data_IF_203423536647
#
_entry.id   IF_203423536647
#
_cell.length_a   1.000
_cell.length_b   1.000
_cell.length_c   1.000
_cell.angle_alpha   90.00
_cell.angle_beta   90.00
_cell.angle_gamma   90.00
#
_symmetry.space_group_name_H-M   'P 1'
#
loop_
_entity.id
_entity.type
_entity.pdbx_description
1 polymer ?
#
# COMPACT_ATOMS: atom_id res chain seq x y z
N UNK A 1 -6.75 12.61 6.79
CA UNK A 1 -6.09 11.76 8.03
C UNK A 1 -5.72 12.25 9.46
N UNK A 2 -4.81 13.19 9.82
CA UNK A 2 -4.45 13.78 10.80
C UNK A 2 -5.47 14.56 11.75
N UNK A 3 -6.74 15.06 10.86
CA UNK A 3 -7.41 15.54 11.49
C UNK A 3 -8.59 14.98 11.80
N UNK A 4 -8.76 13.50 11.37
CA UNK A 4 -9.96 12.43 11.16
C UNK A 4 -9.58 11.45 13.33
N UNK A 5 -8.08 11.35 13.03
CA UNK A 5 -7.31 10.83 14.20
C UNK A 5 -7.61 11.90 15.61
N UNK A 6 -7.28 13.24 15.49
CA UNK A 6 -7.50 14.22 16.58
C UNK A 6 -9.21 14.19 16.80
N UNK A 7 -9.69 13.85 15.71
CA UNK A 7 -11.21 14.11 16.74
C UNK A 7 -12.07 12.48 16.46
N UNK A 8 -11.27 11.47 16.52
CA UNK A 8 -11.90 10.43 17.01
C UNK A 8 -12.59 10.08 18.13
N UNK A 9 -13.75 9.43 17.79
CA UNK A 9 -14.26 8.96 19.17
C UNK A 9 -14.77 7.70 18.69
N UNK A 10 -14.59 6.58 19.68
CA UNK A 10 -15.21 5.20 18.29
C UNK A 10 -17.32 5.36 18.70
N UNK A 11 -17.49 5.79 19.41
CA UNK A 11 -19.19 6.20 19.68
C UNK A 11 -19.59 6.42 18.00
N UNK A 12 -18.86 7.83 17.50
CA UNK A 12 -18.86 8.33 15.92
C UNK A 12 -18.03 7.30 14.81
N UNK A 13 -17.51 6.34 15.59
CA UNK A 13 -16.81 5.55 14.45
C UNK A 13 -17.85 5.03 13.19
N UNK A 14 -17.65 4.58 12.19
CA UNK A 14 -18.13 3.90 11.54
C UNK A 14 -17.18 2.33 11.11
N UNK A 15 -17.43 1.45 11.35
CA UNK A 15 -17.00 0.47 10.78
C UNK A 15 -17.42 -0.43 9.31
N UNK A 16 -16.89 -0.78 8.24
CA UNK A 16 -16.86 -1.68 7.33
C UNK A 16 -18.51 -2.37 7.46
N UNK A 17 -18.76 -2.88 8.51
CA UNK A 17 -19.81 -3.72 8.92
C UNK A 17 -20.90 -2.60 8.33
N UNK A 18 -20.65 -1.19 9.76
CA UNK A 18 -21.74 -0.05 8.97
C UNK A 18 -22.29 0.50 7.74
N UNK A 19 -21.32 0.40 7.11
CA UNK A 19 -20.93 1.14 5.32
C UNK A 19 -22.05 0.12 4.48
N UNK A 20 -21.83 -1.08 4.94
CA UNK A 20 -22.40 -2.47 4.59
C UNK A 20 -23.91 -2.57 5.56
N UNK A 21 -24.57 -1.84 5.78
CA UNK A 21 -25.79 -1.90 6.64
C UNK A 21 -25.53 -3.20 7.57
N UNK A 22 -24.80 -3.71 7.93
CA UNK A 22 -24.54 -4.84 8.90
C UNK A 22 -24.98 -5.97 8.18
N UNK A 23 -24.69 -6.15 6.77
CA UNK A 23 -24.73 -7.75 6.15
C UNK A 23 -23.56 -7.92 5.22
N UNK A 24 -23.29 -8.74 5.37
CA UNK A 24 -22.33 -9.77 4.42
C UNK A 24 -22.47 -9.65 3.02
N UNK A 25 -22.08 -9.00 1.88
CA UNK A 25 -22.07 -8.58 0.58
C UNK A 25 -22.48 -9.88 -0.27
N UNK A 26 -22.12 -10.90 -0.17
CA UNK A 26 -22.24 -11.97 -1.26
C UNK A 26 -23.44 -13.19 0.21
N UNK A 27 -23.50 -13.17 0.65
CA UNK A 27 -24.30 -13.62 1.64
C UNK A 27 -25.61 -13.52 2.28
N UNK A 28 -25.63 -12.05 2.65
CA UNK A 28 -27.02 -11.53 3.68
C UNK A 28 -26.83 -11.89 4.41
N UNK A 29 -25.85 -12.34 4.96
CA UNK A 29 -25.93 -12.90 6.56
C UNK A 29 -25.51 -11.88 7.06
N UNK A 30 -26.27 -11.70 8.37
CA UNK A 30 -25.79 -10.69 9.89
C UNK A 30 -24.30 -10.45 10.19
N UNK A 31 -23.75 -9.19 9.96
CA UNK A 31 -22.82 -9.03 10.52
C UNK A 31 -22.45 -8.40 11.44
N UNK A 32 -21.72 -9.28 12.53
CA UNK A 32 -21.65 -8.28 13.95
C UNK A 32 -20.99 -7.40 13.75
N UNK A 33 -20.98 -6.41 14.66
CA UNK A 33 -20.55 -4.95 14.93
C UNK A 33 -19.35 -4.52 15.47
N UNK A 34 -18.42 -4.75 14.87
CA UNK A 34 -16.78 -4.40 15.58
C UNK A 34 -17.44 -3.33 16.87
N UNK A 35 -17.45 -2.41 16.28
CA UNK A 35 -18.01 -0.92 17.10
C UNK A 35 -18.80 -1.47 18.34
N UNK A 36 -20.01 -1.95 18.12
CA UNK A 36 -20.95 -2.38 19.46
C UNK A 36 -20.29 -3.76 20.27
N UNK A 37 -19.59 -4.54 19.94
CA UNK A 37 -18.30 -5.31 20.55
C UNK A 37 -17.63 -4.79 21.41
N UNK A 38 -17.01 -3.96 21.37
CA UNK A 38 -16.28 -2.84 21.86
C UNK A 38 -16.61 -2.02 22.72
N UNK A 39 -17.72 -1.25 22.45
CA UNK A 39 -18.81 -1.06 23.42
C UNK A 39 -19.73 -1.81 24.35
N UNK A 40 -20.03 -2.60 24.14
CA UNK A 40 -20.18 -4.08 24.93
C UNK A 40 -19.47 -4.04 26.27
N UNK A 41 -18.04 -4.53 25.73
CA UNK A 41 -16.74 -5.28 26.46
C UNK A 41 -16.84 -4.07 27.47
N UNK A 42 -16.54 -2.81 27.06
CA UNK A 42 -16.43 -2.04 28.02
C UNK A 42 -17.38 -1.45 29.03
N UNK A 43 -18.78 -1.77 28.16
CA UNK A 43 -20.21 -1.86 29.55
C UNK A 43 -19.71 -2.85 30.57
N UNK A 44 -19.68 -3.95 30.28
CA UNK A 44 -19.65 -4.94 31.11
C UNK A 44 -18.62 -5.23 32.21
N UNK A 45 -17.66 -4.40 31.76
CA UNK A 45 -15.73 -4.49 32.65
C UNK A 45 -16.18 -3.64 33.82
N UNK A 46 -16.88 -2.22 33.74
CA UNK A 46 -16.68 -1.63 34.92
C UNK A 46 -18.20 -0.95 35.37
N UNK A 47 -18.20 -0.41 36.68
CA UNK A 47 -19.26 0.56 36.81
C UNK A 47 -19.32 2.55 36.53
N UNK A 48 -18.24 2.30 35.69
CA UNK A 48 -17.89 4.03 34.94
C UNK A 48 -17.72 3.51 33.35
N UNK A 49 -18.53 3.39 32.61
CA UNK A 49 -18.60 2.84 31.30
C UNK A 49 -17.56 4.15 30.43
N UNK A 50 -18.30 5.61 31.23
CA UNK A 50 -17.80 6.59 30.83
C UNK A 50 -16.31 7.04 30.66
N UNK A 51 -15.78 6.80 31.76
CA UNK A 51 -14.32 7.33 31.82
C UNK A 51 -13.29 6.48 31.14
N UNK A 52 -13.55 5.20 31.00
CA UNK A 52 -13.29 4.01 29.95
C UNK A 52 -13.25 4.49 28.83
N UNK A 53 -14.46 5.00 28.17
CA UNK A 53 -14.26 5.12 26.83
C UNK A 53 -13.63 6.39 26.63
N UNK A 54 -13.72 7.65 27.24
CA UNK A 54 -12.61 8.12 27.16
C UNK A 54 -11.01 8.03 27.49
N UNK A 55 -10.80 6.80 27.86
CA UNK A 55 -9.15 6.56 27.94
C UNK A 55 -9.26 5.87 26.67
N UNK A 56 -9.97 5.44 26.11
CA UNK A 56 -9.82 4.07 25.20
C UNK A 56 -9.68 5.69 23.77
N UNK A 57 -10.30 6.58 23.49
CA UNK A 57 -10.35 7.13 22.47
C UNK A 57 -8.62 8.41 22.83
N UNK A 58 -8.79 8.55 24.30
CA UNK A 58 -7.58 9.20 24.05
C UNK A 58 -6.22 8.32 23.59
N UNK A 59 -6.38 7.23 24.12
CA UNK A 59 -5.33 6.06 23.67
C UNK A 59 -5.13 5.77 22.14
N UNK A 60 -6.09 6.08 21.47
CA UNK A 60 -6.04 5.68 20.25
C UNK A 60 -5.76 7.06 19.14
N UNK A 61 -5.96 8.23 19.58
CA UNK A 61 -5.72 9.68 19.23
C UNK A 61 -4.12 9.85 19.65
N UNK A 62 -3.60 9.22 20.80
CA UNK A 62 -2.07 9.36 21.02
C UNK A 62 -1.37 8.28 20.70
N UNK A 63 -1.94 6.73 20.21
CA UNK A 63 -0.95 5.36 19.19
C UNK A 63 -1.39 5.55 18.18
N UNK A 64 -2.43 6.18 17.52
CA UNK A 64 -2.91 6.17 15.82
C UNK A 64 -1.87 6.45 15.36
N UNK A 65 -1.02 7.53 15.54
CA UNK A 65 -0.18 9.05 14.74
C UNK A 65 0.95 8.16 14.44
N UNK A 66 1.48 7.06 15.65
CA UNK A 66 2.69 6.30 15.40
C UNK A 66 2.11 4.83 15.07
N UNK A 67 1.45 4.56 14.84
CA UNK A 67 1.11 3.37 13.25
C UNK A 67 1.16 3.77 12.37
N UNK A 68 0.40 5.15 12.14
CA UNK A 68 0.03 5.28 10.76
C UNK A 68 1.66 5.81 10.29
N UNK A 69 2.84 6.23 11.66
CA UNK A 69 3.94 6.48 10.75
C UNK A 69 4.52 5.07 10.54
N UNK A 70 4.57 4.29 11.31
CA UNK A 70 4.87 2.78 11.30
C UNK A 70 4.19 2.14 10.33
N UNK A 71 2.70 2.67 9.82
CA UNK A 71 2.42 1.72 8.69
C UNK A 71 2.49 2.75 6.95
N UNK A 72 3.11 4.17 7.41
CA UNK A 72 3.31 4.64 6.33
C UNK A 72 4.71 4.18 5.93
N UNK A 73 5.11 3.10 5.83
CA UNK A 73 6.14 2.23 5.96
C UNK A 73 5.89 1.02 5.02
N UNK A 74 4.65 0.62 5.42
CA UNK A 74 3.90 -0.56 4.11
C UNK A 74 2.75 0.09 3.19
N UNK A 75 2.55 -0.10 2.22
CA UNK A 75 2.40 -0.52 0.62
C UNK A 75 0.62 -0.20 1.36
N UNK A 76 0.17 1.15 1.30
CA UNK A 76 -1.33 1.63 1.36
C UNK A 76 -2.07 0.76 0.36
N UNK A 77 -3.39 0.00 0.99
CA UNK A 77 -3.88 -0.34 0.07
C UNK A 77 -4.55 0.52 -1.69
N UNK A 78 -4.46 1.78 -1.14
CA UNK A 78 -4.29 2.35 -2.91
C UNK A 78 -3.65 2.69 -3.63
N UNK A 79 -2.14 2.24 -2.86
CA UNK A 79 -0.48 1.99 -3.92
C UNK A 79 -0.65 1.19 -4.04
N UNK A 80 -1.13 -0.53 -3.19
CA UNK A 80 -1.38 -1.92 -3.68
C UNK A 80 -2.42 -1.81 -5.20
N UNK A 81 -3.67 -1.22 -5.27
CA UNK A 81 -4.35 -1.22 -6.30
C UNK A 81 -3.75 -0.07 -7.60
N UNK A 82 -3.09 0.70 -7.17
CA UNK A 82 -2.12 1.34 -8.21
C UNK A 82 -0.61 0.65 -8.96
N UNK A 83 -0.12 -0.22 -7.97
CA UNK A 83 0.74 -1.37 -8.37
C UNK A 83 -0.05 -1.87 -9.08
N UNK A 84 -0.83 -3.11 -9.09
CA UNK A 84 -1.50 -4.12 -9.26
C UNK A 84 -1.88 -3.51 -11.04
N UNK A 85 -2.57 -2.47 -10.85
CA UNK A 85 -3.17 -1.73 -12.08
C UNK A 85 -1.94 -1.73 -13.02
N UNK A 86 -0.99 -1.15 -12.94
CA UNK A 86 0.59 -1.26 -13.79
C UNK A 86 1.14 -2.48 -14.09
N UNK A 87 0.82 -3.44 -13.15
CA UNK A 87 1.58 -4.74 -13.55
C UNK A 87 1.02 -5.90 -13.98
N UNK A 88 -0.44 -5.71 -13.85
CA UNK A 88 -1.15 -6.53 -14.55
C UNK A 88 -1.22 -7.09 -15.86
N UNK A 89 -1.56 -5.60 -16.31
CA UNK A 89 -1.25 -5.84 -17.95
C UNK A 89 -0.46 -6.33 -18.65
N UNK A 90 0.98 -6.65 -17.85
CA UNK A 90 2.29 -7.30 -18.68
C UNK A 90 1.90 -8.52 -18.37
N UNK A 91 1.13 -9.07 -17.25
CA UNK A 91 1.14 -10.75 -16.90
C UNK A 91 0.43 -11.98 -17.90
N UNK A 92 -0.40 -11.20 -18.84
CA UNK A 92 -0.64 -12.11 -19.58
C UNK A 92 0.69 -12.53 -21.29
N UNK A 93 1.40 -11.34 -21.19
CA UNK A 93 2.44 -11.51 -22.01
C UNK A 93 3.21 -12.95 -21.53
N UNK A 94 3.40 -12.96 -20.32
CA UNK A 94 4.12 -13.94 -19.18
C UNK A 94 3.80 -15.35 -19.45
N UNK A 95 2.56 -15.20 -19.12
CA UNK A 95 1.66 -16.57 -18.81
C UNK A 95 1.46 -16.76 -20.49
N UNK A 96 1.32 -16.04 -21.71
CA UNK A 96 1.41 -16.53 -23.23
C UNK A 96 2.51 -17.26 -23.30
N UNK A 97 4.18 -16.39 -23.09
CA UNK A 97 5.25 -17.21 -23.46
C UNK A 97 5.53 -18.53 -22.89
N UNK A 98 4.76 -18.96 -21.28
CA UNK A 98 4.69 -19.64 -20.86
C UNK A 98 4.25 -20.90 -21.48
N UNK A 99 3.47 -20.21 -22.10
CA UNK A 99 2.41 -21.48 -22.53
C UNK A 99 2.84 -22.12 -23.80
N UNK A 100 3.24 -21.16 -24.92
CA UNK A 100 3.85 -21.52 -26.15
C UNK A 100 5.15 -21.82 -25.90
N UNK A 101 5.91 -21.54 -24.98
CA UNK A 101 7.03 -22.02 -24.72
C UNK A 101 7.84 -21.65 -25.50
N UNK A 102 9.45 -22.02 -25.43
CA UNK A 102 10.80 -21.74 -26.27
C UNK A 102 10.35 -21.82 -27.57
N UNK A 103 10.95 -20.85 -28.95
CA UNK A 103 10.69 -21.33 -29.81
C UNK A 103 11.88 -22.64 -30.88
N UNK A 104 12.62 -22.84 -29.65
CA UNK A 104 13.47 -23.61 -30.35
C UNK A 104 13.49 -25.34 -29.17
N UNK A 105 13.29 -26.66 -29.27
CA UNK A 105 13.22 -27.62 -28.42
C UNK A 105 14.15 -27.37 -27.62
N UNK A 106 14.25 -27.37 -26.45
CA UNK A 106 15.13 -27.37 -25.27
C UNK A 106 15.19 -28.34 -24.78
N UNK A 107 16.60 -28.99 -24.12
CA UNK A 107 16.52 -30.10 -23.16
C UNK A 107 15.71 -29.33 -21.66
N UNK A 108 15.71 -30.41 -21.04
CA UNK A 108 14.57 -30.47 -19.23
C UNK A 108 15.59 -29.34 -18.63
N UNK A 109 16.81 -29.42 -18.48
CA UNK A 109 17.48 -28.59 -17.71
C UNK A 109 17.44 -27.01 -18.54
N UNK A 110 17.49 -27.27 -19.85
CA UNK A 110 17.14 -25.42 -20.57
C UNK A 110 16.28 -24.47 -19.81
N UNK A 111 15.23 -25.76 -20.50
CA UNK A 111 13.72 -25.48 -20.40
C UNK A 111 13.20 -24.71 -18.84
N UNK A 112 13.75 -25.59 -17.75
CA UNK A 112 14.17 -24.90 -16.69
C UNK A 112 14.82 -23.71 -16.10
N UNK A 113 16.21 -23.48 -16.76
CA UNK A 113 16.66 -22.14 -16.69
C UNK A 113 15.79 -21.10 -17.57
N UNK A 114 15.13 -21.37 -18.75
CA UNK A 114 14.13 -20.34 -19.48
C UNK A 114 13.39 -19.82 -18.63
N UNK A 115 12.09 -21.12 -18.24
CA UNK A 115 10.93 -20.73 -17.18
C UNK A 115 11.43 -19.49 -16.34
N UNK A 116 12.85 -19.94 -15.55
CA UNK A 116 13.19 -19.26 -14.83
C UNK A 116 13.82 -17.66 -14.86
N UNK A 117 14.26 -17.55 -15.84
CA UNK A 117 14.75 -16.21 -16.54
C UNK A 117 13.29 -15.56 -16.88
N UNK A 118 12.66 -16.27 -17.32
CA UNK A 118 11.02 -15.27 -17.42
C UNK A 118 10.33 -15.27 -16.64
N UNK A 119 10.23 -15.93 -15.25
CA UNK A 119 10.03 -15.60 -14.05
C UNK A 119 10.76 -14.14 -13.66
N UNK A 120 12.19 -14.07 -13.78
CA UNK A 120 12.67 -13.11 -12.77
C UNK A 120 12.80 -11.65 -13.75
N UNK A 121 12.83 -11.83 -15.23
CA UNK A 121 12.40 -10.83 -16.21
C UNK A 121 10.91 -10.14 -15.60
N UNK A 122 9.92 -10.96 -15.75
CA UNK A 122 8.60 -10.36 -15.15
C UNK A 122 8.81 -9.91 -13.69
N UNK A 123 9.24 -10.57 -12.49
CA UNK A 123 9.50 -9.73 -11.50
C UNK A 123 9.59 -8.53 -11.12
N UNK A 124 10.85 -8.81 -11.91
CA UNK A 124 12.14 -7.45 -12.17
C UNK A 124 11.16 -6.12 -12.50
N UNK A 125 10.14 -6.28 -13.34
CA UNK A 125 9.50 -5.13 -13.91
C UNK A 125 8.38 -5.00 -12.43
N UNK A 126 7.64 -5.62 -11.70
CA UNK A 126 7.38 -5.39 -10.26
C UNK A 126 8.57 -4.72 -9.61
N UNK A 127 9.59 -5.41 -9.18
CA UNK A 127 10.66 -4.93 -8.53
C UNK A 127 11.00 -3.03 -8.80
N UNK A 128 10.71 -3.25 -9.94
CA UNK A 128 11.19 -1.66 -10.95
C UNK A 128 10.19 -0.47 -10.44
N UNK A 129 8.71 -1.07 -10.36
CA UNK A 129 7.47 -0.01 -10.06
C UNK A 129 7.35 0.25 -8.46
N UNK A 130 7.91 -0.74 -7.33
CA UNK A 130 8.00 -0.98 -6.16
C UNK A 130 9.02 0.49 -6.01
N UNK A 131 10.39 0.22 -6.41
CA UNK A 131 11.94 1.06 -6.43
C UNK A 131 11.06 2.54 -6.83
N UNK A 132 10.77 2.67 -8.02
CA UNK A 132 10.40 3.59 -8.71
C UNK A 132 8.81 4.68 -7.99
N UNK A 133 8.34 3.69 -7.12
CA UNK A 133 7.38 4.43 -5.86
C UNK A 133 8.11 4.56 -4.72
N UNK A 134 8.95 4.19 -4.07
CA UNK A 134 10.12 4.13 -2.47
C UNK A 134 10.53 5.99 -3.31
N UNK A 135 11.08 5.70 -4.64
CA UNK A 135 12.04 6.81 -4.81
C UNK A 135 11.13 8.19 -5.11
N UNK A 136 9.62 7.93 -5.39
CA UNK A 136 8.57 9.21 -5.86
C UNK A 136 8.68 9.73 -4.00
N UNK A 137 8.51 8.46 -2.88
CA UNK A 137 7.81 8.92 -1.90
C UNK A 137 9.21 10.11 -0.96
N UNK A 138 10.54 9.44 -1.35
CA UNK A 138 11.92 9.85 -0.87
C UNK A 138 11.93 11.32 -1.68
N UNK A 139 11.55 11.51 -2.86
CA UNK A 139 11.57 13.00 -3.80
C UNK A 139 10.59 13.99 -3.36
N UNK A 140 9.27 13.01 -3.07
CA UNK A 140 7.97 14.04 -2.43
C UNK A 140 8.49 14.91 -0.99
N UNK A 141 9.11 13.48 0.18
CA UNK A 141 9.29 14.13 1.36
C UNK A 141 10.60 14.98 1.06
N UNK A 142 11.42 15.04 0.41
CA UNK A 142 12.47 16.30 0.08
C UNK A 142 12.20 17.67 -0.27
N UNK A 143 11.55 17.20 -1.36
CA UNK A 143 10.47 18.67 -2.07
C UNK A 143 9.59 19.33 -1.37
N UNK A 144 8.88 18.77 -0.41
CA UNK A 144 8.13 19.52 0.66
C UNK A 144 9.01 20.43 1.45
N UNK A 145 10.56 19.67 1.91
CA UNK A 145 11.28 20.57 2.84
C UNK A 145 12.35 21.65 2.00
N UNK A 146 12.47 21.16 0.82
CA UNK A 146 13.22 22.36 -0.19
C UNK A 146 11.78 23.19 -0.63
N UNK A 147 10.56 23.10 -0.82
CA UNK A 147 9.71 24.16 -1.59
C UNK A 147 9.42 25.12 -0.18
N UNK A 148 9.85 24.90 0.71
CA UNK A 148 10.18 26.90 1.65
C UNK A 148 11.52 27.65 0.98
N UNK A 149 12.69 27.03 0.10
CA UNK A 149 13.67 27.41 -0.23
C UNK A 149 13.93 27.92 -1.33
N UNK A 150 13.46 27.07 -2.50
CA UNK A 150 13.53 27.07 -4.00
C UNK A 150 12.08 27.31 -4.88
N UNK A 151 12.73 28.38 -5.63
CA UNK A 151 11.10 28.97 -6.36
C UNK A 151 11.03 27.41 -7.19
N UNK A 152 9.42 27.10 -7.22
CA UNK A 152 8.62 25.81 -7.44
C UNK A 152 9.49 24.86 -9.12
N UNK A 153 9.40 26.24 -10.31
CA UNK A 153 10.27 25.76 -11.25
C UNK A 153 11.43 25.26 -11.49
N UNK A 154 12.19 25.37 -10.17
CA UNK A 154 13.50 24.99 -10.43
C UNK A 154 13.36 23.45 -9.71
N UNK A 155 12.42 23.58 -8.66
CA UNK A 155 12.41 22.31 -7.57
C UNK A 155 11.54 21.16 -7.90
N UNK A 156 11.05 21.61 -9.15
CA UNK A 156 10.39 21.18 -9.96
C UNK A 156 11.24 19.84 -11.34
N UNK A 157 12.04 21.02 -11.41
CA UNK A 157 13.09 20.20 -12.82
C UNK A 157 14.31 19.37 -11.33
N UNK A 158 14.30 19.97 -10.78
CA UNK A 158 15.57 19.16 -9.69
C UNK A 158 14.78 17.91 -9.25
N UNK A 159 13.56 17.52 -9.34
CA UNK A 159 13.23 16.12 -8.58
C UNK A 159 12.62 15.32 -9.84
N UNK A 160 12.68 15.76 -10.77
CA UNK A 160 11.79 14.94 -12.00
C UNK A 160 13.65 14.56 -12.53
N UNK A 161 14.52 15.42 -12.48
CA UNK A 161 15.57 14.74 -13.18
C UNK A 161 15.97 13.84 -12.48
N UNK A 162 16.64 13.64 -11.00
CA UNK A 162 16.40 13.28 -9.64
C UNK A 162 15.82 12.42 -10.07
N UNK A 163 14.26 11.76 -10.05
CA UNK A 163 14.03 10.79 -10.38
C UNK A 163 14.35 9.88 -11.76
N UNK A 164 14.17 10.90 -12.73
CA UNK A 164 14.68 9.90 -14.35
C UNK A 164 16.17 9.51 -14.19
N UNK A 165 16.88 10.00 -13.43
CA UNK A 165 18.69 9.45 -13.01
C UNK A 165 18.72 7.89 -12.61
N UNK A 166 17.61 8.44 -11.20
CA UNK A 166 17.58 7.23 -10.21
C UNK A 166 16.64 5.83 -10.92
N UNK A 167 15.69 6.00 -11.58
CA UNK A 167 15.19 4.83 -12.65
C UNK A 167 15.77 4.38 -13.62
N UNK A 168 16.96 5.40 -14.64
CA UNK A 168 18.12 5.07 -15.41
C UNK A 168 18.73 3.89 -15.04
N UNK A 169 19.56 4.48 -13.78
CA UNK A 169 20.50 3.81 -12.92
C UNK A 169 20.18 2.43 -12.28
N UNK A 170 18.61 2.26 -11.86
CA UNK A 170 18.02 0.70 -11.17
C UNK A 170 17.91 0.27 -12.60
N UNK A 171 17.37 0.79 -13.98
CA UNK A 171 17.10 -0.43 -15.12
C UNK A 171 18.55 -0.86 -15.86
N UNK A 172 19.50 -0.35 -15.90
CA UNK A 172 21.21 -0.65 -15.90
C UNK A 172 21.13 -1.95 -16.01
N UNK A 173 21.14 -2.39 -14.70
CA UNK A 173 21.45 -4.11 -14.50
C UNK A 173 20.22 -5.11 -14.88
N UNK A 174 19.31 -4.35 -15.69
CA UNK A 174 17.94 -5.56 -16.18
C UNK A 174 18.48 -5.54 -17.46
N UNK A 175 19.24 -4.76 -18.17
CA UNK A 175 20.08 -4.76 -19.27
C UNK A 175 20.90 -5.89 -19.79
N UNK A 176 21.66 -6.24 -19.17
CA UNK A 176 23.27 -7.00 -18.73
C UNK A 176 22.09 -8.25 -18.65
#
# INVERSE_FOLDING_TARGET
IPSQIRRFRIESATCICCDLQHQHPLSGMPLMCDKDQVLHGMAEESFSGAKMLTGFNAMVRERAPTLERLASITVSQPMLELLSTCVLPSLPRYILLWWLGPTEPLAFWDLQVWSTLLAIRWMSLFLMLVFSLLLLLVLSKAGQVLGSRLPPVLLRIALSSTYLVGLALAWIPLRL
#
